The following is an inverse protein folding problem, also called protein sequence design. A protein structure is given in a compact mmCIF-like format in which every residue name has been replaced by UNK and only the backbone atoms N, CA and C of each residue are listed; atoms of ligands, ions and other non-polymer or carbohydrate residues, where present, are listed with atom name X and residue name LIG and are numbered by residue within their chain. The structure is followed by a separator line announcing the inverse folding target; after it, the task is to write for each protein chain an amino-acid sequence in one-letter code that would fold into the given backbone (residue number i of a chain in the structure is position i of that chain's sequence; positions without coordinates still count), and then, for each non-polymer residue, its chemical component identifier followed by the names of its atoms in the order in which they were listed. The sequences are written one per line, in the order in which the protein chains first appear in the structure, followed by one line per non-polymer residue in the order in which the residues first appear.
data_IF_602870260665
#
_entry.id   IF_602870260665
#
_cell.length_a   1.000
_cell.length_b   1.000
_cell.length_c   1.000
_cell.angle_alpha   90.00
_cell.angle_beta   90.00
_cell.angle_gamma   90.00
#
_symmetry.space_group_name_H-M   'P 1'
#
loop_
_entity.id
_entity.type
_entity.pdbx_description
1 polymer ?
#
# COMPACT_ATOMS: atom_id res chain seq x y z
N UNK A 1 26.79 -6.24 -28.07
CA UNK A 1 26.27 -7.76 -28.02
C UNK A 1 25.34 -7.43 -29.53
N UNK A 2 25.34 -8.67 -29.98
CA UNK A 2 24.19 -9.11 -31.37
C UNK A 2 22.97 -8.56 -31.10
N UNK A 3 22.47 -9.43 -29.89
CA UNK A 3 21.38 -9.26 -28.95
C UNK A 3 20.67 -7.97 -28.65
N UNK A 4 21.83 -7.14 -27.91
CA UNK A 4 21.56 -5.85 -27.79
C UNK A 4 21.26 -4.68 -28.95
N UNK A 5 21.56 -5.12 -30.18
CA UNK A 5 21.56 -4.30 -31.50
C UNK A 5 20.35 -4.76 -32.13
N UNK A 6 19.92 -5.79 -31.98
CA UNK A 6 18.52 -6.39 -32.03
C UNK A 6 17.30 -5.70 -31.51
N UNK A 7 17.83 -5.67 -30.11
CA UNK A 7 16.68 -4.97 -29.06
C UNK A 7 16.59 -3.68 -29.42
N UNK A 8 17.53 -2.71 -29.75
CA UNK A 8 17.91 -1.50 -30.08
C UNK A 8 16.86 -1.23 -31.51
N UNK A 9 16.79 -1.96 -32.65
CA UNK A 9 16.65 -2.36 -33.80
C UNK A 9 15.04 -2.21 -33.39
N UNK A 10 14.32 -3.65 -32.72
CA UNK A 10 13.15 -3.90 -32.62
C UNK A 10 12.44 -2.58 -31.71
N UNK A 11 13.17 -1.95 -30.88
CA UNK A 11 12.62 -0.74 -29.97
C UNK A 11 12.59 0.88 -30.95
N UNK A 12 13.10 0.56 -32.34
CA UNK A 12 13.54 1.85 -32.65
C UNK A 12 14.30 3.12 -32.15
N UNK A 13 14.71 2.67 -31.03
CA UNK A 13 15.70 4.15 -29.77
C UNK A 13 16.83 3.00 -29.71
N UNK A 14 18.11 3.78 -29.77
CA UNK A 14 19.01 3.66 -28.73
C UNK A 14 18.82 3.52 -27.52
N UNK A 15 19.59 2.05 -26.61
CA UNK A 15 19.39 2.29 -25.69
C UNK A 15 20.81 2.40 -24.98
N UNK A 16 21.80 2.13 -25.51
CA UNK A 16 23.53 2.59 -25.32
C UNK A 16 23.74 3.50 -26.07
N UNK A 17 24.79 4.78 -25.39
CA UNK A 17 25.42 5.14 -26.19
C UNK A 17 27.30 4.71 -25.87
N UNK A 18 27.87 5.57 -26.63
CA UNK A 18 29.53 5.19 -26.34
C UNK A 18 30.19 6.78 -26.43
N UNK A 19 30.35 7.04 -24.97
CA UNK A 19 31.14 8.53 -24.45
C UNK A 19 32.65 7.81 -23.97
N UNK A 20 33.77 8.23 -24.75
CA UNK A 20 35.04 8.08 -24.33
C UNK A 20 35.22 6.51 -24.10
N UNK A 21 34.77 5.54 -24.56
CA UNK A 21 34.97 3.89 -24.89
C UNK A 21 34.22 3.07 -23.47
N UNK A 22 33.51 4.17 -22.83
CA UNK A 22 32.37 4.00 -21.88
C UNK A 22 31.53 3.80 -22.94
N UNK A 23 30.20 2.78 -21.84
CA UNK A 23 29.12 2.39 -22.50
C UNK A 23 28.08 2.85 -21.35
N UNK A 24 27.28 4.03 -21.65
CA UNK A 24 26.44 4.78 -20.95
C UNK A 24 24.92 4.58 -21.66
N UNK A 25 23.84 4.43 -20.63
CA UNK A 25 22.09 4.14 -20.80
C UNK A 25 21.98 5.77 -21.58
N UNK A 26 21.44 5.56 -22.60
CA UNK A 26 20.39 6.60 -23.20
C UNK A 26 18.96 6.83 -22.13
N UNK A 27 18.64 8.41 -22.27
CA UNK A 27 17.01 8.26 -21.87
C UNK A 27 16.42 6.85 -21.56
N UNK A 28 15.64 6.64 -23.22
CA UNK A 28 15.32 5.90 -23.30
C UNK A 28 16.09 4.43 -22.86
N UNK A 29 16.83 4.20 -22.63
CA UNK A 29 17.47 2.81 -22.38
C UNK A 29 17.58 2.77 -20.61
N UNK A 30 17.33 3.98 -19.71
CA UNK A 30 17.05 3.94 -18.52
C UNK A 30 16.05 4.46 -17.97
N UNK A 31 15.06 4.67 -18.71
CA UNK A 31 13.71 3.84 -18.64
C UNK A 31 13.10 2.49 -19.27
N UNK A 32 13.49 1.95 -20.05
CA UNK A 32 13.65 0.40 -20.24
C UNK A 32 14.01 -0.17 -19.69
N UNK A 33 15.37 0.29 -18.81
CA UNK A 33 15.84 -0.55 -17.90
C UNK A 33 15.06 -0.94 -16.41
N UNK A 34 14.79 0.30 -16.20
CA UNK A 34 13.74 0.33 -15.35
C UNK A 34 12.45 -0.86 -15.33
N UNK A 35 12.11 -0.67 -16.20
CA UNK A 35 10.88 -1.69 -16.25
C UNK A 35 11.14 -3.18 -16.60
N UNK A 36 12.36 -3.51 -17.48
CA UNK A 36 12.51 -4.24 -17.62
C UNK A 36 13.35 -5.00 -16.11
N UNK A 37 14.28 -4.12 -14.75
CA UNK A 37 14.28 -4.46 -13.95
C UNK A 37 13.35 -5.22 -12.97
N UNK A 38 11.86 -4.52 -13.53
CA UNK A 38 10.79 -4.81 -12.26
C UNK A 38 9.93 -6.37 -12.92
N UNK A 39 10.42 -6.26 -14.58
CA UNK A 39 9.96 -7.84 -14.64
C UNK A 39 10.61 -9.01 -14.54
N UNK A 40 11.88 -8.82 -14.24
CA UNK A 40 13.02 -9.78 -14.22
C UNK A 40 12.85 -10.11 -12.33
N UNK A 41 12.51 -8.87 -11.71
CA UNK A 41 12.05 -9.37 -10.40
C UNK A 41 10.79 -9.98 -9.49
N UNK A 42 9.80 -9.37 -11.13
CA UNK A 42 8.43 -10.54 -10.86
C UNK A 42 8.97 -11.97 -11.15
N UNK A 43 9.72 -11.83 -12.00
CA UNK A 43 10.07 -13.38 -12.61
C UNK A 43 10.33 -14.24 -11.35
N UNK A 44 11.84 -13.55 -10.77
CA UNK A 44 12.42 -14.19 -9.50
C UNK A 44 11.66 -14.54 -8.76
N UNK A 45 10.87 -13.79 -8.19
CA UNK A 45 9.83 -13.88 -7.11
C UNK A 45 8.82 -14.82 -7.49
N UNK A 46 8.76 -15.53 -8.30
CA UNK A 46 7.48 -16.16 -8.98
C UNK A 46 8.14 -17.49 -9.42
N UNK A 47 9.34 -17.48 -9.88
CA UNK A 47 10.39 -18.56 -9.70
C UNK A 47 10.45 -18.89 -8.20
N UNK A 48 10.80 -18.06 -7.21
CA UNK A 48 11.12 -18.90 -6.21
C UNK A 48 9.48 -19.18 -5.28
N UNK A 49 8.78 -18.53 -5.94
CA UNK A 49 7.16 -18.98 -5.07
C UNK A 49 7.02 -20.34 -5.33
N UNK A 50 7.20 -20.76 -6.78
CA UNK A 50 7.32 -22.36 -7.65
C UNK A 50 7.90 -23.50 -6.35
N UNK A 51 9.23 -22.62 -5.84
CA UNK A 51 10.46 -23.48 -5.23
C UNK A 51 9.83 -23.74 -3.82
N UNK A 52 8.95 -22.72 -3.32
CA UNK A 52 8.35 -22.84 -1.84
C UNK A 52 7.02 -23.52 -1.85
N UNK A 53 6.60 -24.09 -3.37
CA UNK A 53 5.35 -24.51 -3.48
C UNK A 53 5.48 -26.10 -3.08
N UNK A 54 4.57 -26.63 -2.01
CA UNK A 54 4.69 -27.75 -1.28
C UNK A 54 3.72 -28.85 -1.50
N UNK A 55 3.45 -28.91 -2.96
CA UNK A 55 2.40 -29.47 -3.72
C UNK A 55 0.86 -29.74 -3.57
N UNK A 56 0.61 -29.70 -2.06
CA UNK A 56 -0.87 -30.06 -1.89
C UNK A 56 -1.00 -28.71 -0.64
N UNK A 57 -0.48 -28.19 -0.44
CA UNK A 57 -0.95 -27.02 0.90
C UNK A 57 -1.66 -25.82 -0.07
N UNK A 58 -2.80 -25.81 0.86
CA UNK A 58 -3.91 -24.44 0.05
C UNK A 58 -2.98 -23.11 0.88
N UNK A 59 -3.22 -22.41 -0.28
CA UNK A 59 -2.50 -20.90 -0.02
C UNK A 59 -3.61 -19.95 0.06
N UNK A 60 -3.57 -19.72 1.44
CA UNK A 60 -4.80 -18.26 1.38
C UNK A 60 -4.10 -17.10 0.86
N UNK A 61 -4.39 -16.40 0.35
CA UNK A 61 -3.70 -15.41 0.12
C UNK A 61 -4.77 -13.64 0.62
N UNK A 62 -4.32 -13.38 1.80
CA UNK A 62 -5.21 -12.16 2.40
C UNK A 62 -4.44 -10.85 1.96
N UNK A 63 -5.33 -9.95 1.47
CA UNK A 63 -5.19 -8.67 1.55
C UNK A 63 -5.13 -7.67 2.66
N UNK A 64 -4.43 -6.83 3.07
CA UNK A 64 -4.70 -5.73 3.66
C UNK A 64 -3.61 -4.43 3.44
N UNK A 65 -4.82 -3.66 4.52
CA UNK A 65 -3.94 -2.21 4.34
C UNK A 65 -2.30 -2.60 5.63
N UNK A 66 -1.40 -1.79 5.52
CA UNK A 66 -0.07 -1.67 6.28
C UNK A 66 -0.31 -1.96 8.10
N UNK A 67 -1.53 -0.69 8.40
CA UNK A 67 -1.40 -0.18 10.09
C UNK A 67 -2.24 -1.73 10.46
N UNK A 68 -3.14 -1.86 9.76
CA UNK A 68 -4.34 -3.24 10.25
C UNK A 68 -3.61 -4.31 10.17
N UNK A 69 -2.88 -4.35 9.26
CA UNK A 69 -1.99 -5.97 9.45
C UNK A 69 -1.27 -5.84 10.49
N UNK A 70 -0.45 -5.31 10.53
CA UNK A 70 0.64 -5.47 11.29
C UNK A 70 0.43 -5.21 12.77
N UNK A 71 -0.78 -4.80 13.16
CA UNK A 71 -1.56 -4.26 14.89
C UNK A 71 -2.32 -4.95 14.59
N UNK A 72 -3.01 -5.48 14.10
CA UNK A 72 -4.68 -6.12 14.34
C UNK A 72 -4.20 -7.57 13.75
N UNK A 73 -4.13 -7.89 12.31
CA UNK A 73 -4.01 -8.64 11.67
C UNK A 73 -3.37 -10.29 12.00
N UNK A 74 -2.14 -9.93 11.98
CA UNK A 74 -0.89 -10.95 12.29
C UNK A 74 -0.80 -11.20 13.28
N UNK A 75 -0.81 -10.67 14.88
CA UNK A 75 -0.82 -10.97 16.09
C UNK A 75 -1.94 -12.39 16.12
N UNK A 76 -3.31 -12.21 15.14
CA UNK A 76 -4.36 -13.08 15.19
C UNK A 76 -4.08 -14.53 13.84
N UNK A 77 -3.29 -14.53 13.29
CA UNK A 77 -3.07 -15.33 12.78
C UNK A 77 -2.38 -16.12 12.71
N UNK A 78 -1.18 -16.21 13.75
CA UNK A 78 -0.98 -17.44 14.68
C UNK A 78 -1.88 -18.24 15.23
N UNK A 79 -2.95 -18.49 16.02
CA UNK A 79 -4.13 -19.29 16.35
C UNK A 79 -4.57 -19.45 15.01
N UNK A 80 -4.96 -19.00 13.69
CA UNK A 80 -5.42 -19.53 13.18
C UNK A 80 -4.37 -20.71 12.41
N UNK A 81 -3.17 -20.13 11.88
CA UNK A 81 -2.12 -21.08 11.69
C UNK A 81 -1.76 -22.17 12.46
N UNK A 82 -1.81 -22.42 13.72
CA UNK A 82 -1.47 -23.28 14.56
C UNK A 82 -3.30 -24.19 14.48
N UNK A 83 -4.43 -23.64 14.14
CA UNK A 83 -5.44 -24.17 13.71
C UNK A 83 -5.70 -25.23 12.21
N UNK A 84 -4.85 -24.66 11.69
CA UNK A 84 -5.24 -24.96 10.36
C UNK A 84 -3.35 -24.94 9.36
N UNK A 85 -2.70 -25.98 9.75
CA UNK A 85 -1.01 -25.99 9.23
C UNK A 85 -1.06 -26.71 7.86
N UNK A 86 -2.19 -27.02 7.50
CA UNK A 86 -2.16 -27.10 6.11
C UNK A 86 -2.61 -26.27 4.98
N UNK A 87 -3.04 -24.88 5.97
CA UNK A 87 -2.99 -23.88 5.01
C UNK A 87 -1.77 -22.84 4.64
N UNK A 88 -0.90 -22.89 3.90
CA UNK A 88 0.07 -21.78 3.86
C UNK A 88 -0.79 -20.42 3.85
N UNK A 89 -0.41 -19.45 4.81
CA UNK A 89 -1.35 -18.07 4.77
C UNK A 89 0.08 -16.80 4.64
N UNK A 90 -0.51 -16.55 3.04
CA UNK A 90 0.31 -15.55 2.40
C UNK A 90 -0.45 -14.07 2.59
N UNK A 91 0.22 -13.01 3.17
CA UNK A 91 -0.25 -11.49 3.65
C UNK A 91 0.52 -10.53 2.41
N UNK A 92 -0.76 -10.32 1.95
CA UNK A 92 -0.42 -8.88 1.27
C UNK A 92 -0.55 -7.47 1.58
N UNK A 93 0.27 -6.46 2.18
CA UNK A 93 -0.27 -4.96 2.06
C UNK A 93 -0.20 -4.01 1.04
N UNK A 94 -1.22 -3.15 0.75
CA UNK A 94 -0.78 -2.31 0.18
C UNK A 94 -1.90 -1.19 0.80
N UNK A 95 -1.09 0.41 -0.08
CA UNK A 95 -1.74 1.56 0.99
C UNK A 95 -3.37 1.83 -0.23
N UNK A 96 -3.26 1.37 -1.17
CA UNK A 96 -5.04 1.57 -2.08
C UNK A 96 -5.81 0.16 -2.23
N UNK A 97 -6.97 0.54 -2.18
CA UNK A 97 -7.68 -0.86 -2.54
C UNK A 97 -7.20 -1.84 -3.75
N UNK A 98 -7.13 -3.01 -3.29
CA UNK A 98 -7.03 -4.18 -4.49
C UNK A 98 -7.80 -4.02 -5.31
N UNK A 99 -7.40 -3.94 -6.17
CA UNK A 99 -8.11 -5.14 -7.42
C UNK A 99 -8.51 -6.54 -6.73
N UNK A 100 -9.33 -7.51 -6.84
CA UNK A 100 -8.88 -8.51 -6.01
C UNK A 100 -8.97 -9.56 -7.22
N UNK A 101 -9.55 -9.51 -8.22
CA UNK A 101 -9.66 -10.78 -9.60
C UNK A 101 -7.79 -10.85 -9.88
N UNK A 102 -7.53 -9.15 -10.36
CA UNK A 102 -5.99 -8.80 -11.00
C UNK A 102 -5.29 -9.79 -9.71
N UNK A 103 -5.40 -9.11 -8.46
CA UNK A 103 -4.26 -9.30 -7.65
C UNK A 103 -4.13 -11.10 -6.93
N UNK A 104 -5.34 -11.64 -7.51
CA UNK A 104 -5.78 -13.18 -6.95
C UNK A 104 -5.35 -13.56 -5.28
N UNK A 105 -6.38 -12.55 -4.10
CA UNK A 105 -6.75 -11.86 -3.47
C UNK A 105 -7.98 -12.91 -3.00
N UNK A 106 -7.81 -14.05 -2.12
CA UNK A 106 -8.93 -14.86 -1.45
C UNK A 106 -9.86 -13.86 -0.83
N UNK A 107 -8.92 -13.30 0.49
CA UNK A 107 -9.41 -12.40 1.63
C UNK A 107 -9.05 -10.98 1.49
N UNK A 108 -9.77 -10.01 1.81
CA UNK A 108 -9.06 -8.27 1.27
C UNK A 108 -9.76 -7.88 3.13
N UNK A 109 -9.26 -6.83 3.71
CA UNK A 109 -9.13 -6.23 4.68
C UNK A 109 -9.07 -4.95 4.05
N UNK A 110 -10.40 -4.14 4.48
CA UNK A 110 -10.34 -2.65 4.09
C UNK A 110 -10.85 -1.98 4.63
N UNK A 111 -10.34 -0.59 4.46
CA UNK A 111 -11.64 0.35 5.32
C UNK A 111 -12.68 1.12 4.23
N UNK A 112 -14.04 1.52 4.05
CA UNK A 112 -14.74 1.58 3.56
C UNK A 112 -16.25 1.35 3.91
N UNK A 113 -17.21 1.34 3.20
CA UNK A 113 -18.54 1.39 2.94
C UNK A 113 -19.25 -0.34 2.82
N UNK A 114 -18.53 -0.63 2.94
CA UNK A 114 -18.54 -2.24 2.54
C UNK A 114 -19.04 -2.52 1.54
N UNK A 115 -18.74 -2.22 0.54
CA UNK A 115 -18.76 -2.46 -1.17
C UNK A 115 -17.99 -2.69 -1.95
N UNK A 116 -17.42 -3.99 -2.45
CA UNK A 116 -16.36 -3.96 -3.23
C UNK A 116 -17.01 -4.65 -4.32
N UNK A 117 -16.44 -4.38 -6.02
CA UNK A 117 -17.10 -4.84 -6.26
C UNK A 117 -17.08 -6.18 -6.86
N UNK A 118 -17.51 -7.70 -7.16
CA UNK A 118 -17.12 -8.77 -7.05
C UNK A 118 -16.45 -9.72 -6.19
N UNK A 119 -16.63 -9.30 -5.33
CA UNK A 119 -16.62 -9.85 -3.48
C UNK A 119 -17.97 -9.69 -2.99
N UNK A 120 -18.08 -10.78 -1.96
CA UNK A 120 -19.14 -10.03 -0.95
C UNK A 120 -18.31 -9.77 0.30
N UNK A 121 -18.64 -8.34 0.59
CA UNK A 121 -18.25 -8.07 2.18
C UNK A 121 -19.14 -8.15 3.20
N UNK A 122 -18.20 -8.23 4.52
CA UNK A 122 -18.57 -8.48 5.66
C UNK A 122 -18.16 -7.01 6.22
N UNK A 123 -19.68 -6.41 7.54
CA UNK A 123 -18.54 -5.77 8.33
C UNK A 123 -17.85 -6.19 9.85
N UNK A 124 -16.27 -6.36 9.91
CA UNK A 124 -15.52 -6.42 10.82
C UNK A 124 -16.01 -5.87 12.27
N UNK A 125 -15.82 -4.47 12.34
CA UNK A 125 -16.06 -3.43 13.30
C UNK A 125 -15.86 -2.26 12.56
N UNK A 126 -16.61 -0.87 13.37
CA UNK A 126 -16.60 0.15 12.88
C UNK A 126 -15.32 0.49 12.98
N UNK A 127 -14.94 1.59 12.47
CA UNK A 127 -13.72 2.32 12.80
C UNK A 127 -13.75 3.52 13.10
N UNK A 128 -13.43 3.83 14.26
CA UNK A 128 -13.00 4.61 15.19
C UNK A 128 -11.93 5.52 15.38
N UNK A 129 -12.15 7.20 14.91
CA UNK A 129 -10.97 7.95 14.53
C UNK A 129 -10.90 9.18 15.08
N UNK A 130 -9.67 9.16 16.17
CA UNK A 130 -9.14 10.77 17.29
C UNK A 130 -8.04 11.08 16.41
N UNK A 131 -8.35 12.61 16.47
CA UNK A 131 -6.88 13.48 16.72
C UNK A 131 -5.80 12.80 17.48
N UNK A 132 -4.95 12.92 16.92
CA UNK A 132 -3.89 12.36 18.20
C UNK A 132 -3.02 13.80 17.65
N UNK A 133 -1.77 14.03 18.71
CA UNK A 133 -0.93 14.91 18.78
C UNK A 133 0.52 14.44 19.76
N UNK A 134 2.02 15.06 19.32
CA UNK A 134 2.48 14.39 20.71
C UNK A 134 2.60 15.10 21.52
N UNK A 135 3.17 14.49 22.79
CA UNK A 135 3.20 14.93 24.08
C UNK A 135 3.90 16.49 24.27
N UNK A 136 2.76 17.32 24.71
CA UNK A 136 3.38 18.39 25.21
C UNK A 136 3.24 19.66 23.66
N UNK A 137 2.55 18.85 22.93
CA UNK A 137 2.32 20.22 21.91
C UNK A 137 1.10 20.65 22.29
N UNK A 138 0.06 19.92 22.72
CA UNK A 138 -0.98 20.87 23.42
C UNK A 138 -0.41 21.43 24.49
N UNK A 139 -0.85 22.92 25.31
CA UNK A 139 -0.70 22.95 26.72
C UNK A 139 -1.41 22.31 27.62
N UNK A 140 -1.53 21.79 28.95
CA UNK A 140 -1.80 21.19 29.89
C UNK A 140 -2.57 19.89 29.51
N UNK A 141 -2.73 19.24 28.41
CA UNK A 141 -3.70 17.95 28.12
C UNK A 141 -4.82 18.98 27.74
N UNK A 142 -4.88 19.99 27.36
CA UNK A 142 -6.56 20.68 26.98
C UNK A 142 -6.73 20.53 25.47
N UNK A 143 -8.06 19.48 25.56
CA UNK A 143 -8.77 19.73 24.53
C UNK A 143 -8.48 21.01 23.32
N UNK A 144 -8.61 21.10 21.93
CA UNK A 144 -8.39 22.34 21.71
C UNK A 144 -9.79 22.55 20.87
N UNK A 145 -10.29 23.83 20.58
CA UNK A 145 -11.70 24.66 20.30
C UNK A 145 -11.68 23.72 18.58
N UNK A 146 -12.40 23.43 18.27
CA UNK A 146 -12.36 22.85 16.99
C UNK A 146 -11.94 24.21 15.94
N UNK A 147 -12.00 25.22 15.97
CA UNK A 147 -11.32 26.40 15.08
C UNK A 147 -9.48 26.42 15.78
N UNK A 148 -9.49 25.91 16.64
CA UNK A 148 -8.25 26.11 17.24
C UNK A 148 -7.65 25.16 16.45
N UNK A 149 -7.97 23.73 16.95
CA UNK A 149 -7.57 22.37 15.89
C UNK A 149 -7.24 22.63 14.75
N UNK A 150 -8.30 23.43 14.01
CA UNK A 150 -8.33 23.47 12.30
C UNK A 150 -7.00 24.37 12.13
N UNK A 151 -6.78 25.26 12.50
CA UNK A 151 -5.30 25.89 12.23
C UNK A 151 -4.11 25.41 12.22
N UNK A 152 -4.07 24.61 13.38
CA UNK A 152 -2.56 23.70 13.05
C UNK A 152 -2.64 23.10 11.60
N UNK A 153 -0.78 22.25 11.51
CA UNK A 153 -1.26 21.69 11.13
C UNK A 153 -1.77 20.16 10.74
N UNK A 154 -2.78 20.35 9.80
CA UNK A 154 -3.38 18.70 10.37
C UNK A 154 -2.65 17.48 9.19
N UNK A 155 -1.92 16.85 9.86
CA UNK A 155 -1.38 15.52 9.08
C UNK A 155 -2.28 14.60 8.64
N UNK A 156 -2.20 14.55 7.22
CA UNK A 156 -3.38 13.76 6.27
C UNK A 156 -2.41 12.40 6.05
N UNK A 157 -3.60 11.67 6.21
CA UNK A 157 -3.33 10.39 5.52
C UNK A 157 -3.48 9.66 4.51
N UNK A 158 -2.65 9.58 3.14
CA UNK A 158 -2.94 8.86 1.70
C UNK A 158 -4.08 8.05 1.80
N UNK A 159 -3.84 6.75 2.30
CA UNK A 159 -4.91 5.48 2.83
C UNK A 159 -6.05 5.91 3.24
N UNK A 160 -6.30 7.38 3.83
CA UNK A 160 -7.70 8.02 4.50
C UNK A 160 -7.85 9.44 4.21
N UNK A 161 -7.36 9.97 2.90
CA UNK A 161 -7.80 11.38 2.58
C UNK A 161 -8.54 12.31 3.23
N UNK A 162 -9.97 11.68 3.60
CA UNK A 162 -11.26 12.12 3.98
C UNK A 162 -11.08 12.61 5.89
N UNK A 163 -10.38 11.62 6.37
CA UNK A 163 -10.40 11.42 7.59
C UNK A 163 -10.49 12.73 8.73
N UNK A 164 -9.79 14.21 8.34
CA UNK A 164 -10.40 15.03 8.89
C UNK A 164 -11.38 15.74 8.99
N UNK A 165 -12.05 15.63 6.68
CA UNK A 165 -13.02 16.31 6.97
C UNK A 165 -13.99 15.19 7.69
N UNK A 166 -14.49 14.43 7.72
CA UNK A 166 -15.13 12.93 8.46
C UNK A 166 -15.14 13.64 9.72
N UNK A 167 -14.20 13.54 10.52
CA UNK A 167 -14.04 13.91 11.58
C UNK A 167 -14.98 15.08 12.14
N UNK A 168 -14.18 17.07 11.23
CA UNK A 168 -15.22 18.16 11.21
C UNK A 168 -16.44 17.75 10.87
N UNK A 169 -17.00 17.32 10.03
CA UNK A 169 -18.08 17.01 9.69
C UNK A 169 -18.84 16.27 10.62
N UNK A 170 -18.83 14.92 11.38
CA UNK A 170 -19.24 14.45 12.31
C UNK A 170 -19.47 15.65 13.91
N UNK A 171 -18.79 16.70 14.16
CA UNK A 171 -18.56 17.52 15.11
C UNK A 171 -19.34 18.50 14.88
N UNK A 172 -20.12 18.43 13.60
CA UNK A 172 -20.98 19.83 12.66
C UNK A 172 -19.86 20.81 12.56
N UNK A 173 -18.85 20.65 12.36
CA UNK A 173 -17.66 22.19 11.99
C UNK A 173 -17.57 21.75 10.16
N UNK A 174 -17.44 22.98 9.82
CA UNK A 174 -16.51 23.21 8.45
C UNK A 174 -15.60 23.73 8.85
N UNK A 175 -14.35 22.85 8.09
CA UNK A 175 -13.07 23.60 7.77
C UNK A 175 -12.58 24.10 6.64
N UNK A 176 -11.92 24.71 5.79
CA UNK A 176 -11.50 24.89 4.63
C UNK A 176 -10.09 24.06 4.37
N UNK A 177 -9.67 23.86 5.62
CA UNK A 177 -8.31 23.48 5.86
C UNK A 177 -8.11 22.06 5.87
N UNK A 178 -9.37 20.83 6.03
CA UNK A 178 -9.23 19.62 6.54
C UNK A 178 -8.88 19.06 5.36
N UNK A 179 -8.47 19.49 4.01
CA UNK A 179 -7.06 18.73 3.44
C UNK A 179 -5.90 19.14 3.06
N UNK A 180 -5.58 20.48 4.02
CA UNK A 180 -4.16 20.99 3.70
C UNK A 180 -3.70 20.42 5.20
N UNK A 181 -2.15 20.14 4.70
CA UNK A 181 -0.98 19.72 5.15
C UNK A 181 -0.02 18.71 5.08
N UNK A 182 0.78 18.16 5.73
CA UNK A 182 1.71 17.28 5.32
C UNK A 182 1.07 16.05 4.77
N UNK A 183 1.78 15.38 4.12
CA UNK A 183 0.81 14.18 3.73
C UNK A 183 1.88 12.76 3.85
N UNK A 184 1.21 11.84 4.16
CA UNK A 184 1.85 10.43 4.40
C UNK A 184 1.17 9.37 4.00
N UNK A 185 1.72 8.19 3.83
CA UNK A 185 0.90 7.40 3.02
C UNK A 185 0.12 5.96 4.00
N UNK A 186 0.75 6.51 5.09
CA UNK A 186 -0.06 5.58 6.19
C UNK A 186 0.30 5.91 7.50
N UNK A 187 -0.60 5.71 8.34
CA UNK A 187 -0.70 5.84 9.63
C UNK A 187 0.37 4.84 10.52
N UNK A 188 1.40 4.64 10.29
CA UNK A 188 2.51 3.92 10.53
C UNK A 188 3.58 4.81 10.40
N UNK A 189 3.86 5.72 9.54
CA UNK A 189 5.46 6.77 9.38
C UNK A 189 5.14 7.90 10.64
#
# INVERSE_FOLDING_TARGET
SKQIAQLEALLRNPLFLRVRRRLQLTPAGALYQSEVRAILNQVDMSSRYILTYGGETQVLTIGTQPTFGARWLIPRLQRFMAAHPDIQVKVRSETRPFDLMQAKIDISFFFGHGTLPGAQCRELFAAEVVPVCAPGFLPDDAVPSLEALSDHALIQCASRPEAWHDYFSHQQFQSDRSYHGPRFDTFYM
#
